data_IF_586066774416
#
_entry.id   IF_586066774416
#
_cell.length_a   1.000
_cell.length_b   1.000
_cell.length_c   1.000
_cell.angle_alpha   90.00
_cell.angle_beta   90.00
_cell.angle_gamma   90.00
#
_symmetry.space_group_name_H-M   'P 1'
#
loop_
_entity.id
_entity.type
_entity.pdbx_description
1 polymer ?
#
# COMPACT_ATOMS: atom_id res chain seq x y z
N UNK A 1 -47.26 31.74 -45.54
CA UNK A 1 -45.86 31.27 -44.96
C UNK A 1 -45.76 30.40 -44.09
N UNK A 2 -44.77 29.12 -44.91
CA UNK A 2 -44.17 27.79 -44.70
C UNK A 2 -43.17 27.99 -43.65
N UNK A 3 -43.67 27.57 -42.32
CA UNK A 3 -43.01 27.12 -41.15
C UNK A 3 -42.25 26.36 -41.91
N UNK A 4 -40.96 26.61 -41.50
CA UNK A 4 -39.68 25.37 -41.87
C UNK A 4 -39.40 24.92 -39.97
N UNK A 5 -39.56 23.43 -39.69
CA UNK A 5 -39.05 23.02 -38.80
C UNK A 5 -37.58 23.04 -38.47
N UNK A 6 -36.45 23.33 -37.57
CA UNK A 6 -35.09 23.00 -37.91
C UNK A 6 -35.24 21.81 -36.91
N UNK A 7 -34.40 20.16 -37.17
CA UNK A 7 -34.50 19.45 -36.12
C UNK A 7 -33.27 19.70 -35.12
N UNK A 8 -33.80 20.08 -33.68
CA UNK A 8 -33.36 20.33 -32.56
C UNK A 8 -31.72 18.32 -32.74
N UNK A 9 -30.76 18.63 -32.29
CA UNK A 9 -29.93 17.95 -32.68
C UNK A 9 -29.49 17.39 -31.22
N UNK A 10 -30.35 16.42 -30.41
CA UNK A 10 -29.62 16.38 -28.86
C UNK A 10 -28.18 15.44 -29.00
N UNK A 11 -27.57 16.37 -28.87
CA UNK A 11 -25.98 15.58 -27.84
C UNK A 11 -26.52 14.50 -26.94
N UNK A 12 -25.95 13.75 -27.21
CA UNK A 12 -26.40 12.52 -25.95
C UNK A 12 -24.85 12.66 -25.11
N UNK A 13 -24.85 13.48 -24.06
CA UNK A 13 -24.17 13.71 -23.44
C UNK A 13 -23.44 12.27 -22.28
N UNK A 14 -22.08 11.44 -22.68
CA UNK A 14 -21.52 10.30 -22.08
C UNK A 14 -21.29 10.70 -21.12
N UNK A 15 -22.03 10.93 -19.81
CA UNK A 15 -21.49 10.76 -18.55
C UNK A 15 -20.35 9.72 -18.40
N UNK A 16 -19.06 9.95 -17.75
CA UNK A 16 -17.97 9.50 -17.35
C UNK A 16 -18.21 9.12 -15.98
N UNK A 17 -18.50 7.81 -16.08
CA UNK A 17 -18.62 7.51 -14.72
C UNK A 17 -17.23 7.56 -14.10
N UNK A 18 -16.59 8.20 -12.83
CA UNK A 18 -15.83 8.37 -12.02
C UNK A 18 -14.87 6.85 -11.43
N UNK A 19 -14.03 6.12 -12.25
CA UNK A 19 -13.49 4.79 -12.61
C UNK A 19 -13.08 4.55 -10.77
N UNK A 20 -14.11 4.54 -9.55
CA UNK A 20 -14.01 3.90 -9.03
C UNK A 20 -12.48 3.43 -8.48
N UNK A 21 -11.13 3.40 -8.33
CA UNK A 21 -10.11 1.88 -8.55
C UNK A 21 -10.81 0.89 -7.84
N UNK A 22 -11.16 -0.14 -8.24
CA UNK A 22 -11.76 -1.49 -7.42
C UNK A 22 -10.67 -1.71 -6.89
N UNK A 23 -10.70 -2.34 -5.28
CA UNK A 23 -9.43 -2.95 -5.17
C UNK A 23 -9.65 -4.38 -5.91
N UNK A 24 -8.53 -4.40 -6.49
CA UNK A 24 -7.97 -6.45 -7.79
C UNK A 24 -8.73 -7.04 -7.25
N UNK A 25 -10.02 -7.63 -7.64
CA UNK A 25 -10.53 -8.57 -7.36
C UNK A 25 -9.43 -9.84 -7.00
N UNK A 26 -8.13 -10.04 -7.64
CA UNK A 26 -7.26 -10.57 -7.50
C UNK A 26 -5.93 -10.25 -6.11
N UNK A 27 -6.32 -9.56 -5.03
CA UNK A 27 -5.95 -9.39 -4.04
C UNK A 27 -6.44 -10.20 -3.31
N UNK A 28 -7.60 -10.64 -3.30
CA UNK A 28 -8.34 -11.01 -1.72
C UNK A 28 -7.66 -12.02 -1.38
N UNK A 29 -7.83 -13.28 -2.11
CA UNK A 29 -6.78 -14.28 -1.94
C UNK A 29 -5.55 -13.75 -1.05
N UNK A 30 -3.97 -13.53 -1.74
CA UNK A 30 -3.39 -13.29 -1.10
C UNK A 30 -3.53 -12.29 0.24
N UNK A 31 -4.49 -11.91 0.38
CA UNK A 31 -4.65 -10.71 1.31
C UNK A 31 -5.14 -11.42 2.33
N UNK A 32 -6.33 -12.49 2.34
CA UNK A 32 -6.50 -13.85 3.32
C UNK A 32 -5.82 -14.26 3.60
N UNK A 33 -4.89 -14.84 2.87
CA UNK A 33 -3.69 -15.82 3.63
C UNK A 33 -2.50 -14.91 4.04
N UNK A 34 -2.42 -13.26 3.73
CA UNK A 34 -1.22 -13.06 4.60
C UNK A 34 -2.25 -12.67 6.08
N UNK A 35 -3.63 -12.39 6.18
CA UNK A 35 -4.37 -11.89 7.19
C UNK A 35 -4.31 -13.81 8.25
N UNK A 36 -4.50 -14.45 8.14
CA UNK A 36 -4.18 -15.81 8.53
C UNK A 36 -2.92 -16.21 8.86
N UNK A 37 -2.11 -15.39 8.38
CA UNK A 37 -0.67 -15.59 9.00
C UNK A 37 -0.14 -14.58 9.95
N UNK A 38 -0.83 -13.64 10.18
CA UNK A 38 -1.14 -12.50 11.51
C UNK A 38 -1.74 -13.20 12.52
N UNK A 39 -3.08 -13.32 12.11
CA UNK A 39 -3.78 -14.35 13.00
C UNK A 39 -3.14 -15.69 13.91
N UNK A 40 -2.73 -16.41 12.67
CA UNK A 40 -1.48 -17.65 13.31
C UNK A 40 -0.81 -16.90 14.12
N UNK A 41 0.03 -15.64 14.12
CA UNK A 41 0.91 -15.35 14.91
C UNK A 41 0.52 -15.10 16.87
N UNK A 42 -0.34 -13.96 16.47
CA UNK A 42 -1.71 -14.14 17.69
C UNK A 42 -1.77 -15.10 18.24
N UNK A 43 -2.93 -16.07 17.83
CA UNK A 43 -3.29 -17.23 18.58
C UNK A 43 -2.01 -17.93 19.04
N UNK A 44 -1.24 -18.29 18.15
CA UNK A 44 -0.08 -19.11 18.81
C UNK A 44 0.84 -18.34 20.12
N UNK A 45 0.73 -17.29 20.40
CA UNK A 45 1.29 -16.12 21.59
C UNK A 45 0.11 -16.05 22.52
N UNK A 46 0.33 -16.91 23.55
CA UNK A 46 -0.36 -16.99 25.00
C UNK A 46 -2.34 -16.82 24.45
N UNK A 47 -2.13 -18.14 23.41
CA UNK A 47 -3.59 -17.93 22.73
C UNK A 47 -4.46 -16.92 22.59
N UNK A 48 -3.74 -15.62 22.32
CA UNK A 48 -4.49 -14.55 21.82
C UNK A 48 -5.45 -14.79 21.12
N UNK A 49 -6.53 -13.55 20.90
CA UNK A 49 -7.41 -13.17 20.15
C UNK A 49 -7.04 -12.27 19.24
N UNK A 50 -6.75 -12.29 18.37
CA UNK A 50 -6.76 -11.68 16.76
C UNK A 50 -7.79 -10.86 16.51
N UNK A 51 -7.69 -9.32 16.89
CA UNK A 51 -8.38 -8.48 15.49
C UNK A 51 -8.00 -7.72 14.30
N UNK A 52 -9.01 -7.95 13.44
CA UNK A 52 -8.68 -7.24 11.97
C UNK A 52 -9.59 -6.26 11.55
N UNK A 53 -9.59 -5.32 11.38
CA UNK A 53 -10.44 -4.30 10.83
C UNK A 53 -11.00 -4.79 9.24
N UNK A 54 -12.17 -4.11 9.27
CA UNK A 54 -13.04 -4.29 7.64
C UNK A 54 -11.94 -3.58 6.46
N UNK A 55 -11.51 -2.55 6.78
CA UNK A 55 -11.01 -1.47 6.46
C UNK A 55 -9.12 -1.45 6.68
N UNK A 56 -8.27 -2.93 6.75
CA UNK A 56 -7.07 -3.02 6.96
C UNK A 56 -6.08 -2.62 5.90
N UNK A 57 -6.54 -2.71 4.59
CA UNK A 57 -6.30 -2.29 3.30
C UNK A 57 -6.20 -0.54 3.83
N UNK A 58 -5.10 0.23 4.01
CA UNK A 58 -4.34 1.43 4.43
C UNK A 58 -4.70 2.93 3.17
N UNK A 59 -4.24 1.97 2.27
CA UNK A 59 -4.34 2.83 0.79
C UNK A 59 -4.03 1.94 -0.39
N UNK A 60 -3.92 2.69 -1.75
CA UNK A 60 -3.47 1.66 -2.64
C UNK A 60 -2.74 3.00 -3.42
N UNK A 61 -1.54 2.23 -4.02
CA UNK A 61 -0.66 3.23 -5.45
C UNK A 61 -0.37 2.40 -6.48
N UNK A 62 -0.09 2.76 -7.70
CA UNK A 62 0.66 1.96 -8.66
C UNK A 62 2.11 2.13 -8.76
N UNK A 63 2.96 1.33 -8.06
CA UNK A 63 4.58 2.11 -7.87
C UNK A 63 5.13 1.31 -9.02
N UNK A 64 4.86 0.27 -9.82
CA UNK A 64 5.12 -0.76 -10.91
C UNK A 64 4.79 0.16 -12.07
N UNK A 65 4.20 0.99 -12.11
CA UNK A 65 3.59 1.58 -13.57
C UNK A 65 3.11 0.24 -14.67
N UNK A 66 2.13 -0.65 -14.38
CA UNK A 66 1.70 -1.83 -14.44
C UNK A 66 -0.15 -1.04 -15.38
N UNK A 67 -0.39 0.02 -14.70
CA UNK A 67 -2.02 0.43 -14.62
C UNK A 67 -3.02 -0.58 -13.56
N UNK A 68 -2.39 -1.31 -12.36
CA UNK A 68 -2.97 -2.20 -11.58
C UNK A 68 -2.49 -1.51 -10.23
N UNK A 69 -3.64 -0.98 -9.01
CA UNK A 69 -3.05 -0.70 -7.96
C UNK A 69 -2.02 -1.57 -6.82
N UNK A 70 -1.08 -0.87 -6.28
CA UNK A 70 -0.47 -1.90 -5.29
C UNK A 70 -1.11 -1.43 -3.84
N UNK A 71 -1.97 -2.69 -3.03
CA UNK A 71 -2.08 -2.13 -1.67
C UNK A 71 -1.10 -2.13 -0.53
N UNK A 72 -1.42 -1.31 0.34
CA UNK A 72 -0.53 -1.28 1.31
C UNK A 72 -1.23 -1.76 2.57
N UNK A 73 -0.88 -2.13 3.33
CA UNK A 73 -1.14 -2.80 4.76
C UNK A 73 0.04 -2.49 6.07
N UNK A 74 -0.78 -1.77 6.61
CA UNK A 74 -0.12 -1.37 7.73
C UNK A 74 -0.31 -2.16 9.45
N UNK A 75 0.72 -2.96 9.62
CA UNK A 75 -0.04 -3.67 11.16
C UNK A 75 -0.38 -3.22 12.27
N UNK A 76 -0.18 -1.61 12.54
CA UNK A 76 -0.66 -1.02 13.29
C UNK A 76 -2.80 -1.07 13.32
N UNK A 77 -2.82 -1.22 12.27
CA UNK A 77 -4.52 -1.76 11.97
C UNK A 77 -4.95 -3.12 12.61
N UNK A 78 -4.05 -4.17 13.33
CA UNK A 78 -4.21 -5.02 13.68
C UNK A 78 -3.99 -4.71 15.11
N UNK A 79 -4.79 -6.13 15.83
CA UNK A 79 -4.52 -6.14 17.35
C UNK A 79 -4.40 -7.63 17.91
N UNK A 80 -3.88 -7.89 18.93
CA UNK A 80 -3.78 -9.34 19.33
C UNK A 80 -3.95 -8.96 21.19
N UNK A 81 -4.64 -9.59 21.71
CA UNK A 81 -5.30 -9.61 23.14
C UNK A 81 -4.02 -10.24 23.92
N UNK A 82 -3.50 -10.89 23.71
CA UNK A 82 -2.16 -11.42 24.47
C UNK A 82 -0.84 -10.34 24.81
N UNK A 83 -1.06 -9.22 23.55
CA UNK A 83 0.29 -8.34 23.14
C UNK A 83 -0.25 -6.69 22.99
N UNK A 84 -0.54 -5.83 23.49
CA UNK A 84 -0.23 -4.90 23.37
C UNK A 84 0.83 -4.33 21.83
N UNK A 85 1.87 -4.77 21.58
CA UNK A 85 3.10 -4.54 20.65
C UNK A 85 3.56 -4.96 19.75
N UNK A 86 2.54 -6.68 19.30
CA UNK A 86 2.71 -7.60 18.59
C UNK A 86 3.05 -6.44 17.16
N UNK A 87 1.25 -5.80 16.93
CA UNK A 87 1.56 -5.54 15.44
C UNK A 87 1.71 -3.89 15.40
N UNK A 88 1.29 -3.62 16.72
CA UNK A 88 1.80 -1.98 17.35
C UNK A 88 3.01 -1.50 17.20
N UNK A 89 3.91 -1.99 16.73
CA UNK A 89 5.42 -2.59 17.50
C UNK A 89 5.69 -1.53 18.75
N UNK A 90 6.76 -1.45 18.49
CA UNK A 90 7.55 -0.37 19.64
C UNK A 90 8.24 1.15 19.00
N UNK A 91 9.58 1.29 19.61
CA UNK A 91 9.96 2.36 19.51
C UNK A 91 10.68 2.37 17.97
N UNK A 92 10.66 1.35 17.41
CA UNK A 92 11.26 1.22 16.06
C UNK A 92 9.94 1.66 14.99
N UNK A 93 8.97 1.75 15.86
CA UNK A 93 7.43 1.54 14.87
C UNK A 93 6.98 0.28 14.51
N UNK A 94 5.93 0.17 13.73
CA UNK A 94 5.24 -1.07 13.27
C UNK A 94 5.78 -1.66 11.70
N UNK A 95 5.44 -2.96 11.82
CA UNK A 95 5.63 -3.08 9.70
C UNK A 95 4.54 -2.23 8.69
N UNK A 96 5.19 -2.40 7.87
CA UNK A 96 4.11 -1.65 6.54
C UNK A 96 4.27 -2.68 5.34
N UNK A 97 3.51 -3.49 4.86
CA UNK A 97 3.88 -4.35 3.68
C UNK A 97 2.97 -3.90 2.32
N UNK A 98 3.88 -3.57 1.57
CA UNK A 98 3.33 -3.57 0.07
C UNK A 98 3.23 -4.49 -0.99
N UNK A 99 2.26 -4.67 -1.26
CA UNK A 99 1.80 -5.75 -2.28
C UNK A 99 1.84 -5.09 -3.78
N UNK A 100 3.03 -5.44 -4.34
CA UNK A 100 3.48 -5.28 -5.62
C UNK A 100 2.59 -6.09 -6.63
N UNK A 101 1.53 -5.73 -7.58
CA UNK A 101 1.35 -6.54 -8.98
C UNK A 101 2.28 -6.82 -9.65
N UNK A 102 2.24 -8.26 -9.74
CA UNK A 102 2.95 -9.09 -10.75
C UNK A 102 2.55 -9.04 -12.07
N UNK A 103 3.08 -9.77 -13.38
CA UNK A 103 2.90 -10.24 -14.94
C UNK A 103 2.27 -11.40 -14.63
N UNK A 104 2.51 -12.12 -14.05
CA UNK A 104 1.67 -13.33 -13.93
C UNK A 104 0.21 -12.99 -12.82
N UNK A 105 -0.36 -12.06 -12.62
CA UNK A 105 -1.80 -11.88 -12.31
C UNK A 105 -1.25 -12.03 -10.42
N UNK A 106 -0.40 -12.47 -9.78
CA UNK A 106 -0.33 -12.46 -8.35
C UNK A 106 0.29 -11.22 -7.61
N UNK A 107 0.74 -10.89 -6.25
CA UNK A 107 1.65 -10.02 -5.59
C UNK A 107 2.56 -10.62 -5.09
N UNK A 108 3.66 -9.66 -5.01
CA UNK A 108 4.95 -9.67 -4.23
C UNK A 108 5.04 -8.70 -2.94
N UNK A 109 5.37 -9.38 -1.85
CA UNK A 109 5.24 -8.63 -0.19
C UNK A 109 6.32 -8.25 -0.62
N UNK A 110 6.56 -6.54 -0.16
CA UNK A 110 7.54 -5.95 0.40
C UNK A 110 7.53 -5.33 1.73
N UNK A 111 8.17 -5.49 2.87
CA UNK A 111 8.05 -5.21 4.25
C UNK A 111 9.18 -4.11 4.56
N UNK A 112 8.60 -3.27 5.17
CA UNK A 112 9.37 -2.24 6.12
C UNK A 112 8.91 -2.02 7.00
N UNK A 113 10.10 -1.25 8.18
CA UNK A 113 9.44 -0.73 9.51
C UNK A 113 9.20 0.39 9.72
N UNK A 114 8.51 1.37 10.06
CA UNK A 114 8.08 2.60 9.78
C UNK A 114 6.66 2.61 10.80
N UNK A 115 6.99 4.53 11.17
CA UNK A 115 5.92 5.44 12.19
C UNK A 115 4.64 5.84 10.98
N UNK A 116 4.78 5.63 9.81
CA UNK A 116 3.85 5.94 8.78
C UNK A 116 4.14 5.70 7.51
N UNK A 117 2.92 5.76 6.57
CA UNK A 117 2.99 6.00 5.20
C UNK A 117 2.81 7.20 4.45
N UNK A 118 3.49 7.57 3.57
CA UNK A 118 3.53 8.46 2.93
C UNK A 118 3.78 8.15 1.62
N UNK A 119 3.02 8.92 0.16
CA UNK A 119 2.68 9.07 -1.13
C UNK A 119 3.31 9.74 -1.49
N UNK A 120 4.60 10.29 -2.36
CA UNK A 120 4.67 11.71 -2.91
C UNK A 120 4.72 11.12 -3.97
N UNK A 121 4.07 11.84 -5.19
CA UNK A 121 4.41 11.79 -6.71
C UNK A 121 4.98 13.15 -7.27
N UNK A 122 6.79 12.93 -7.53
CA UNK A 122 6.98 14.27 -7.77
C UNK A 122 6.91 14.50 -9.36
N UNK A 123 6.60 15.69 -9.34
CA UNK A 123 6.23 16.66 -10.74
C UNK A 123 8.16 16.82 -11.30
N UNK A 124 8.07 15.83 -12.78
CA UNK A 124 9.00 15.76 -13.32
C UNK A 124 9.90 14.81 -14.19
N UNK A 125 10.53 14.20 -14.59
CA UNK A 125 11.12 13.39 -15.34
C UNK A 125 10.65 11.75 -15.34
N UNK A 126 10.90 11.48 -13.47
CA UNK A 126 10.11 10.47 -12.84
C UNK A 126 9.09 10.48 -12.70
N UNK A 127 7.48 10.18 -12.97
CA UNK A 127 6.09 10.62 -12.84
C UNK A 127 5.70 8.66 -12.27
N UNK A 128 7.28 8.50 -11.09
CA UNK A 128 6.53 7.22 -10.24
C UNK A 128 6.62 7.79 -8.59
N UNK A 129 5.18 6.79 -8.25
CA UNK A 129 5.19 7.59 -7.02
C UNK A 129 6.96 7.05 -6.38
N UNK A 130 6.70 7.81 -4.92
CA UNK A 130 7.70 7.76 -3.87
C UNK A 130 7.17 7.12 -2.75
N UNK A 131 7.57 5.96 -2.15
CA UNK A 131 7.42 5.70 -0.79
C UNK A 131 8.32 6.60 0.22
N UNK A 132 7.42 7.45 1.21
CA UNK A 132 8.35 8.07 2.08
C UNK A 132 7.72 7.66 3.34
N UNK A 133 8.92 6.91 3.99
CA UNK A 133 8.67 6.81 5.09
C UNK A 133 9.53 7.35 6.36
N UNK A 134 8.59 7.92 7.54
CA UNK A 134 9.29 8.33 8.60
C UNK A 134 9.14 6.53 9.53
N UNK A 135 10.64 6.81 9.55
CA UNK A 135 11.48 5.54 10.37
C UNK A 135 12.68 6.34 11.48
N UNK A 136 12.67 4.77 12.18
CA UNK A 136 13.75 5.34 13.45
C UNK A 136 14.64 6.43 13.74
N UNK A 137 15.53 6.91 14.21
CA UNK A 137 16.05 7.71 14.27
C UNK A 137 17.41 6.86 13.64
N UNK A 138 17.49 5.65 14.65
CA UNK A 138 18.72 4.81 14.12
C UNK A 138 19.19 4.59 13.14
N UNK A 139 18.48 4.50 11.96
CA UNK A 139 18.26 4.45 10.03
C UNK A 139 18.67 5.33 9.52
N UNK A 140 18.88 6.83 10.38
CA UNK A 140 19.86 8.19 9.50
C UNK A 140 20.77 8.18 10.76
N UNK A 141 21.69 7.11 11.60
CA UNK A 141 22.64 7.28 12.85
C UNK A 141 22.83 9.01 13.27
N UNK A 142 21.44 8.62 13.51
CA UNK A 142 20.93 9.97 14.87
C UNK A 142 20.13 9.03 16.07
N UNK A 143 19.43 9.82 16.96
CA UNK A 143 18.99 9.25 18.55
C UNK A 143 17.37 8.99 18.27
N UNK A 144 17.17 10.81 18.65
CA UNK A 144 15.91 11.78 18.83
C UNK A 144 15.35 12.56 17.37
N UNK A 145 16.35 12.46 16.46
CA UNK A 145 15.94 13.30 15.16
C UNK A 145 15.02 12.73 14.69
N UNK A 146 14.14 13.40 13.61
CA UNK A 146 13.48 12.74 12.71
C UNK A 146 13.84 12.27 11.44
N UNK A 147 14.22 10.60 11.50
CA UNK A 147 14.80 10.06 10.03
C UNK A 147 13.47 9.74 8.98
N UNK A 148 13.41 10.22 7.61
CA UNK A 148 12.68 9.62 6.87
C UNK A 148 13.95 8.74 5.82
N UNK A 149 13.28 7.67 5.20
CA UNK A 149 13.35 6.63 4.04
C UNK A 149 12.51 6.96 2.76
N UNK A 150 13.24 7.18 1.72
CA UNK A 150 12.32 7.44 0.20
C UNK A 150 12.66 6.07 -0.26
N UNK A 151 11.74 5.26 -0.59
CA UNK A 151 11.89 4.10 -1.38
C UNK A 151 11.33 4.23 -3.03
N UNK A 152 11.94 4.13 -4.37
CA UNK A 152 11.77 4.07 -5.42
C UNK A 152 11.34 2.75 -5.96
N UNK A 153 10.02 2.43 -6.59
CA UNK A 153 10.53 1.13 -7.56
C UNK A 153 11.44 1.67 -8.44
N UNK A 154 12.18 0.29 -8.62
CA UNK A 154 13.19 0.00 -9.73
C UNK A 154 12.57 -0.66 -10.90
N UNK A 155 13.40 -0.80 -12.05
CA UNK A 155 12.72 -1.49 -13.55
C UNK A 155 13.63 -2.71 -13.57
N UNK A 156 13.92 -3.06 -11.83
CA UNK A 156 14.29 -4.42 -11.36
C UNK A 156 13.14 -5.51 -10.56
N UNK A 157 12.25 -4.88 -10.31
CA UNK A 157 11.20 -4.94 -9.67
C UNK A 157 11.27 -4.93 -8.14
N UNK A 158 12.29 -4.31 -7.68
CA UNK A 158 12.78 -3.82 -6.10
C UNK A 158 12.49 -2.37 -6.08
N UNK A 159 12.60 -2.20 -4.64
CA UNK A 159 11.87 -0.64 -4.46
C UNK A 159 14.01 -0.40 -3.77
N UNK A 160 14.04 0.85 -4.21
CA UNK A 160 15.44 1.08 -4.08
C UNK A 160 15.46 2.11 -2.97
N UNK A 161 16.54 2.89 -2.38
CA UNK A 161 16.79 4.22 -1.86
C UNK A 161 18.48 4.32 -1.82
N UNK A 162 19.18 5.57 -1.28
CA UNK A 162 20.23 5.39 -1.40
C UNK A 162 21.21 4.25 -0.46
N UNK A 163 20.34 3.84 0.74
CA UNK A 163 20.40 2.84 1.46
C UNK A 163 20.79 1.84 1.42
N UNK A 164 20.21 1.60 0.14
CA UNK A 164 20.32 -0.53 -0.61
C UNK A 164 18.66 -0.43 -1.37
N UNK A 165 18.86 -1.45 -1.34
CA UNK A 165 17.78 -2.28 -1.95
C UNK A 165 16.72 -2.72 -1.07
N UNK A 166 15.26 -3.17 -1.22
CA UNK A 166 14.46 -3.61 -0.60
C UNK A 166 13.78 -4.94 -0.90
N UNK A 167 14.31 -6.35 -1.03
CA UNK A 167 13.92 -6.90 -1.55
C UNK A 167 12.25 -7.75 -1.48
N UNK A 168 11.85 -8.48 -2.20
CA UNK A 168 10.69 -9.02 -1.57
C UNK A 168 10.49 -10.25 -0.47
N UNK A 169 9.56 -9.94 0.11
CA UNK A 169 9.86 -10.95 1.88
C UNK A 169 8.89 -12.05 0.81
N UNK A 170 9.55 -13.31 2.35
CA UNK A 170 9.27 -14.96 2.00
C UNK A 170 7.82 -14.72 2.17
#
# INVERSE_FOLDING_TARGET
MKKRLFPAMLLAGLAAAPLSAQTPATFSDTYSDFVETLRARCTGFENGAFDAPAEAISRTTDFNGDGITDPIVEEWRFSCSSSATMFNGGTGGSYVHLFVSQPDGGYSRFEFLAYATLIVTPQGRANRPVLLLPEHGANCDVTAEPCYAAYVWSETGRFVSPGGVVEASQ
#
